data_IF_861588642821
#
_entry.id   IF_861588642821
#
_cell.length_a   1.000
_cell.length_b   1.000
_cell.length_c   1.000
_cell.angle_alpha   90.00
_cell.angle_beta   90.00
_cell.angle_gamma   90.00
#
_symmetry.space_group_name_H-M   'P 1'
#
loop_
_entity.id
_entity.type
_entity.pdbx_description
1 polymer ?
#
# COMPACT_ATOMS: atom_id res chain seq x y z
N UNK A 1 -6.43 -9.84 8.70
CA UNK A 1 -6.00 -8.77 7.51
C UNK A 1 -4.99 -8.43 8.26
N UNK A 2 -4.21 -7.73 6.86
CA UNK A 2 -3.21 -7.17 6.68
C UNK A 2 -2.67 -5.40 6.05
N UNK A 3 -2.06 -5.00 6.14
CA UNK A 3 -1.89 -3.99 5.71
C UNK A 3 -0.21 -3.42 5.43
N UNK A 4 -0.17 -2.93 4.18
CA UNK A 4 1.48 -3.01 3.76
C UNK A 4 1.62 -1.86 2.73
N UNK A 5 2.75 -1.53 2.16
CA UNK A 5 2.70 -1.40 1.06
C UNK A 5 3.96 -1.24 -0.09
N UNK A 6 4.54 -0.16 -1.01
CA UNK A 6 5.92 0.01 -1.34
C UNK A 6 7.22 0.40 -0.11
N UNK A 7 8.07 -0.09 -0.23
CA UNK A 7 8.99 0.48 1.13
C UNK A 7 9.59 1.70 0.06
N UNK A 8 9.94 3.21 0.55
CA UNK A 8 9.97 3.13 1.87
C UNK A 8 8.56 3.91 2.70
N UNK A 9 7.65 4.72 1.67
CA UNK A 9 6.67 5.39 2.27
C UNK A 9 5.62 4.75 2.74
N UNK A 10 5.49 3.54 2.48
CA UNK A 10 4.35 3.14 3.28
C UNK A 10 4.94 2.34 4.92
N UNK A 11 6.05 1.97 5.09
CA UNK A 11 6.84 1.66 6.24
C UNK A 11 6.48 2.21 7.51
N UNK A 12 6.18 3.81 7.63
CA UNK A 12 6.38 4.32 9.13
C UNK A 12 4.46 4.17 8.93
N UNK A 13 3.65 4.41 7.67
CA UNK A 13 2.32 4.17 8.07
C UNK A 13 2.08 2.64 8.54
N UNK A 14 2.39 1.65 7.88
CA UNK A 14 1.86 0.26 8.42
C UNK A 14 2.67 -0.27 9.95
N UNK A 15 3.61 0.77 10.49
CA UNK A 15 3.92 0.12 11.33
C UNK A 15 3.64 0.79 12.43
N UNK A 16 2.97 1.98 12.04
CA UNK A 16 2.30 3.13 13.07
C UNK A 16 0.50 2.07 13.12
N UNK A 17 0.32 1.83 12.26
CA UNK A 17 -1.08 1.57 11.84
C UNK A 17 -1.35 0.00 12.92
N UNK A 18 -0.09 -0.96 12.55
CA UNK A 18 0.32 -2.73 13.39
C UNK A 18 0.09 -2.31 14.49
N UNK A 19 1.19 -1.05 15.20
CA UNK A 19 1.07 -0.78 16.76
C UNK A 19 0.00 -0.56 17.82
N UNK A 20 -0.87 0.55 16.71
CA UNK A 20 -2.04 0.88 17.13
C UNK A 20 -3.01 -0.20 17.51
N UNK A 21 -3.21 -1.17 16.82
CA UNK A 21 -4.33 -2.19 16.52
C UNK A 21 -3.78 -3.23 17.26
N UNK A 22 -2.68 -3.32 17.55
CA UNK A 22 -2.38 -4.73 18.25
C UNK A 22 -2.37 -3.58 19.72
N UNK A 23 -2.02 -2.36 19.70
CA UNK A 23 -2.66 -1.69 21.58
C UNK A 23 -4.10 -1.87 22.03
N UNK A 24 -4.62 -2.11 20.95
CA UNK A 24 -6.26 -1.99 20.63
C UNK A 24 -6.73 -3.20 20.89
N UNK A 25 -5.89 -4.49 21.11
CA UNK A 25 -6.21 -5.96 20.70
C UNK A 25 -6.66 -6.20 19.50
N UNK A 26 -6.58 -5.83 18.21
CA UNK A 26 -6.93 -5.65 16.92
C UNK A 26 -6.07 -6.86 16.45
N UNK A 27 -6.29 -8.02 15.88
CA UNK A 27 -5.47 -9.02 14.43
C UNK A 27 -5.27 -8.43 13.14
N UNK A 28 -4.59 -7.33 13.46
CA UNK A 28 -3.92 -6.93 12.08
C UNK A 28 -2.03 -6.96 11.35
N UNK A 29 -2.31 -7.51 10.63
CA UNK A 29 -0.54 -8.04 10.43
C UNK A 29 -0.09 -6.72 9.21
N UNK A 30 1.30 -7.07 9.60
CA UNK A 30 1.77 -5.50 8.60
C UNK A 30 3.03 -6.43 7.42
N UNK A 31 3.02 -5.87 6.46
CA UNK A 31 4.01 -6.57 5.19
C UNK A 31 4.34 -5.52 4.72
N UNK A 32 5.77 -5.36 3.86
CA UNK A 32 6.46 -4.29 2.98
C UNK A 32 6.88 -5.10 1.87
N UNK A 33 6.85 -4.33 1.01
CA UNK A 33 6.88 -5.01 -0.70
C UNK A 33 8.08 -3.97 -0.70
N UNK A 34 9.06 -5.03 -1.53
CA UNK A 34 10.46 -4.26 -1.77
C UNK A 34 10.31 -3.89 -3.23
N UNK A 35 10.85 -2.74 -3.57
CA UNK A 35 11.44 -2.22 -5.08
C UNK A 35 11.65 -2.94 -5.99
N UNK A 36 12.56 -4.23 -5.10
CA UNK A 36 13.52 -5.64 -5.97
C UNK A 36 13.42 -6.40 -5.18
N UNK A 37 13.22 -7.40 -6.52
CA UNK A 37 13.44 -8.68 -5.46
C UNK A 37 14.39 -9.59 -5.01
N UNK A 38 14.64 -10.14 -3.33
CA UNK A 38 15.62 -10.79 -3.45
C UNK A 38 16.85 -11.02 -4.31
N UNK A 39 17.65 -10.64 -4.17
CA UNK A 39 18.97 -11.58 -5.42
C UNK A 39 19.10 -12.87 -4.78
N UNK A 40 18.90 -13.34 -3.81
CA UNK A 40 19.42 -14.59 -2.99
C UNK A 40 18.08 -15.20 -2.43
N UNK A 41 17.45 -16.43 -2.43
CA UNK A 41 16.27 -17.16 -1.74
C UNK A 41 15.54 -17.40 -3.06
N UNK A 42 14.06 -16.94 -2.08
CA UNK A 42 13.02 -17.25 -3.18
C UNK A 42 12.59 -16.15 -3.94
N UNK A 43 12.85 -15.37 -4.27
CA UNK A 43 12.92 -14.35 -4.75
C UNK A 43 11.88 -13.18 -4.65
N UNK A 44 11.22 -13.28 -3.90
CA UNK A 44 10.01 -12.81 -2.95
C UNK A 44 10.12 -11.37 -2.49
N UNK A 45 9.05 -10.19 -2.88
CA UNK A 45 9.42 -8.96 -2.63
C UNK A 45 8.39 -8.54 -1.78
N UNK A 46 7.70 -9.46 -1.18
CA UNK A 46 6.90 -9.24 -0.09
C UNK A 46 7.05 -9.95 1.36
N UNK A 47 7.39 -9.01 2.32
CA UNK A 47 8.20 -9.39 3.77
C UNK A 47 7.10 -9.10 4.91
N UNK A 48 7.08 -9.92 5.74
CA UNK A 48 6.35 -9.83 6.85
C UNK A 48 5.37 -11.00 6.76
N UNK A 49 4.69 -11.29 7.77
CA UNK A 49 4.18 -12.46 8.85
C UNK A 49 2.88 -12.82 7.73
N UNK A 50 2.52 -12.45 6.52
CA UNK A 50 1.44 -12.95 5.69
C UNK A 50 1.19 -14.09 4.95
N UNK A 51 0.21 -14.37 4.63
CA UNK A 51 0.33 -15.69 3.95
C UNK A 51 -0.70 -15.66 2.27
N UNK A 52 -0.70 -16.34 1.63
CA UNK A 52 -2.02 -16.28 0.52
C UNK A 52 -3.20 -16.85 1.04
N UNK A 53 -4.07 -16.06 0.13
CA UNK A 53 -5.24 -16.48 0.41
C UNK A 53 -5.94 -14.96 1.64
N UNK A 54 -4.89 -14.27 2.40
CA UNK A 54 -5.43 -13.13 3.48
C UNK A 54 -5.99 -12.17 2.47
N UNK A 55 -6.54 -11.49 3.13
CA UNK A 55 -7.05 -9.78 2.49
C UNK A 55 -6.48 -8.87 3.21
N UNK A 56 -5.67 -7.91 1.94
CA UNK A 56 -4.95 -7.00 2.44
C UNK A 56 -4.96 -5.41 2.09
N UNK A 57 -4.75 -4.37 2.52
CA UNK A 57 -5.27 -3.36 1.66
C UNK A 57 -3.58 -2.60 1.59
N UNK A 58 -3.29 -1.70 0.43
CA UNK A 58 -1.85 -1.02 0.21
C UNK A 58 -2.12 -0.13 0.90
N UNK A 59 -1.07 0.78 1.35
CA UNK A 59 -0.83 2.03 2.08
C UNK A 59 0.17 2.28 1.07
N UNK A 60 0.08 4.46 0.93
CA UNK A 60 1.43 5.02 0.11
C UNK A 60 0.88 5.91 1.13
N UNK A 61 2.35 6.91 0.64
CA UNK A 61 2.12 8.57 1.66
C UNK A 61 1.36 9.16 0.48
N UNK A 62 2.20 9.32 -0.58
CA UNK A 62 1.76 10.27 -1.60
C UNK A 62 1.40 9.77 -2.62
N UNK A 63 0.49 9.87 -3.31
CA UNK A 63 -0.35 9.54 -5.06
C UNK A 63 0.13 10.73 -6.05
N UNK A 64 0.95 10.15 -6.80
CA UNK A 64 1.65 10.72 -7.90
C UNK A 64 0.62 10.37 -9.38
N UNK A 65 1.29 9.77 -10.18
CA UNK A 65 0.81 8.63 -11.45
C UNK A 65 0.26 7.38 -10.55
N UNK A 66 0.21 7.02 -9.62
CA UNK A 66 -0.14 5.99 -8.92
C UNK A 66 0.90 4.72 -8.98
N UNK A 67 1.95 5.00 -10.22
CA UNK A 67 2.56 3.70 -10.58
C UNK A 67 3.27 3.15 -9.36
N UNK A 68 3.42 3.63 -8.32
CA UNK A 68 4.20 2.73 -7.56
C UNK A 68 3.20 2.07 -6.54
N UNK A 69 1.99 2.53 -5.99
CA UNK A 69 0.94 1.58 -5.85
C UNK A 69 0.21 0.42 -6.57
N UNK A 70 0.51 0.74 -7.58
CA UNK A 70 0.09 -0.53 -8.70
C UNK A 70 0.88 -1.19 -8.70
N UNK A 71 2.22 -1.10 -8.66
CA UNK A 71 3.06 -2.27 -8.60
C UNK A 71 3.34 -3.32 -7.16
N UNK A 72 3.05 -2.30 -6.14
CA UNK A 72 3.13 -2.95 -4.92
C UNK A 72 1.72 -3.78 -4.96
N UNK A 73 0.57 -3.47 -5.70
CA UNK A 73 -0.80 -4.10 -5.66
C UNK A 73 -0.12 -5.82 -6.26
N UNK A 74 0.43 -5.42 -7.57
CA UNK A 74 0.51 -6.77 -8.26
C UNK A 74 1.79 -7.26 -7.51
N UNK A 75 2.70 -6.98 -6.86
CA UNK A 75 3.45 -7.53 -6.06
C UNK A 75 2.75 -8.72 -4.75
N UNK A 76 1.86 -7.82 -4.11
CA UNK A 76 1.05 -8.37 -3.44
C UNK A 76 0.34 -9.68 -3.58
N UNK A 77 -0.66 -9.25 -4.98
CA UNK A 77 -1.15 -10.53 -5.95
C UNK A 77 -0.85 -11.46 -5.51
N UNK A 78 0.86 -10.94 -6.31
CA UNK A 78 1.31 -12.68 -7.10
C UNK A 78 2.05 -13.35 -6.15
N UNK A 79 2.09 -12.61 -4.98
CA UNK A 79 2.32 -13.38 -4.34
C UNK A 79 1.38 -14.20 -2.83
N UNK A 80 0.30 -13.78 -3.80
CA UNK A 80 -1.44 -14.55 -2.93
C UNK A 80 -2.13 -13.93 -2.57
N UNK A 81 -1.90 -12.47 -1.89
CA UNK A 81 -2.98 -11.73 -1.05
C UNK A 81 -4.04 -10.88 -2.11
N UNK A 82 -5.14 -10.93 -1.82
CA UNK A 82 -6.25 -10.21 -2.01
C UNK A 82 -6.55 -8.97 -1.60
N UNK A 83 -5.98 -8.11 -2.87
CA UNK A 83 -6.37 -6.67 -2.85
C UNK A 83 -6.79 -5.92 -3.57
N UNK A 84 -8.16 -4.71 -2.83
CA UNK A 84 -9.22 -4.36 -3.87
C UNK A 84 -8.58 -2.96 -3.58
N UNK A 85 -7.95 -2.21 -2.52
CA UNK A 85 -7.99 -0.96 -2.17
C UNK A 85 -6.36 -0.86 -2.02
N UNK A 86 -6.31 0.60 -2.64
CA UNK A 86 -5.18 1.60 -1.35
C UNK A 86 -5.66 2.74 -0.70
N UNK A 87 -5.01 3.24 -0.02
CA UNK A 87 -5.46 4.32 1.00
C UNK A 87 -3.76 4.99 0.38
N UNK A 88 -4.26 6.39 0.64
CA UNK A 88 -3.04 7.05 0.51
C UNK A 88 -2.99 8.47 2.00
N UNK A 89 -1.81 8.59 1.82
CA UNK A 89 -2.11 10.18 3.14
C UNK A 89 -2.50 11.36 1.77
N UNK A 90 -1.70 11.67 0.90
CA UNK A 90 -1.97 12.80 -0.44
C UNK A 90 -2.21 12.55 -1.60
N UNK A 91 -3.22 13.14 -2.04
CA UNK A 91 -3.26 12.82 -3.68
C UNK A 91 -3.32 14.43 -4.26
N UNK A 92 -1.99 14.11 -5.13
CA UNK A 92 -1.62 15.10 -6.12
C UNK A 92 -2.61 15.58 -6.87
N UNK A 93 -3.50 14.69 -7.56
CA UNK A 93 -3.97 15.17 -8.30
C UNK A 93 -3.50 15.13 -9.63
N UNK A 94 -2.33 14.64 -10.12
CA UNK A 94 -1.43 14.20 -11.27
C UNK A 94 -2.13 12.86 -11.83
N UNK A 95 -3.20 12.66 -11.92
CA UNK A 95 -3.74 11.04 -12.39
C UNK A 95 -3.47 10.10 -12.11
N UNK A 96 -2.88 9.84 -10.77
CA UNK A 96 -3.30 8.70 -10.24
C UNK A 96 -4.19 8.02 -9.46
N UNK A 97 -5.36 8.57 -9.55
CA UNK A 97 -6.60 8.33 -9.48
C UNK A 97 -7.58 7.75 -10.69
N UNK A 98 -7.32 7.90 -11.53
CA UNK A 98 -7.46 7.50 -12.56
C UNK A 98 -7.01 6.58 -12.94
N UNK A 99 -5.45 6.37 -13.19
CA UNK A 99 -4.62 5.17 -13.13
C UNK A 99 -4.89 3.74 -12.13
N UNK A 100 -5.59 3.91 -10.81
CA UNK A 100 -5.76 3.12 -10.04
C UNK A 100 -7.38 2.63 -10.46
N UNK A 101 -7.85 3.36 -10.31
CA UNK A 101 -9.26 2.81 -10.47
C UNK A 101 -9.54 2.47 -11.91
N UNK A 102 -8.97 2.77 -12.95
CA UNK A 102 -8.98 2.19 -14.48
C UNK A 102 -8.53 0.71 -14.05
N UNK A 103 -7.55 0.33 -13.00
CA UNK A 103 -7.05 -1.36 -13.10
C UNK A 103 -8.08 -1.56 -11.66
N UNK A 104 -9.09 -1.46 -11.24
CA UNK A 104 -9.98 -1.76 -10.89
C UNK A 104 -9.76 -1.91 -9.13
N UNK A 105 -9.23 -1.04 -8.79
CA UNK A 105 -8.83 -0.61 -7.46
C UNK A 105 -9.55 0.33 -6.83
N UNK A 106 -9.63 0.38 -5.52
CA UNK A 106 -10.36 1.72 -4.81
C UNK A 106 -8.87 2.52 -4.16
N UNK A 107 -9.57 3.88 -4.76
CA UNK A 107 -8.31 4.77 -4.07
C UNK A 107 -9.12 5.75 -2.94
N UNK A 108 -8.80 5.63 -1.99
CA UNK A 108 -9.34 6.38 -1.19
C UNK A 108 -7.88 7.06 -0.25
N UNK A 109 -8.01 8.43 -0.02
CA UNK A 109 -6.64 9.88 0.23
C UNK A 109 -7.56 10.59 1.41
N UNK A 110 -6.93 10.96 2.38
CA UNK A 110 -7.01 11.44 3.39
C UNK A 110 -7.00 13.15 3.28
N UNK A 111 -6.37 13.64 2.20
CA UNK A 111 -6.19 15.24 2.10
C UNK A 111 -5.90 14.80 0.43
N UNK A 112 -6.33 16.17 -0.43
CA UNK A 112 -5.15 16.21 -1.65
C UNK A 112 -4.60 17.97 -1.56
N UNK A 113 -3.41 17.39 -2.46
CA UNK A 113 -2.97 18.47 -2.30
C UNK A 113 -3.35 20.17 -2.62
N UNK A 114 -4.94 20.35 -2.84
CA UNK A 114 -5.64 21.39 -2.48
C UNK A 114 -5.84 21.34 -1.48
N UNK A 115 -6.07 20.61 -0.61
CA UNK A 115 -6.49 20.93 0.92
C UNK A 115 -5.20 21.55 1.81
N UNK A 116 -4.03 21.02 1.05
CA UNK A 116 -3.40 21.81 2.02
C UNK A 116 -3.03 23.33 1.37
N UNK A 117 -3.28 23.86 0.51
CA UNK A 117 -3.53 25.42 -0.44
C UNK A 117 -2.43 25.07 -1.04
N UNK A 118 -1.70 24.00 -2.04
CA UNK A 118 -0.85 23.79 -2.99
C UNK A 118 -1.78 23.86 -4.08
N UNK A 119 -1.84 24.62 -5.01
CA UNK A 119 -1.99 24.14 -6.18
C UNK A 119 -1.81 22.96 -7.12
N UNK A 120 -2.74 22.18 -8.11
CA UNK A 120 -2.20 21.07 -8.93
C UNK A 120 -2.23 21.23 -10.05
#
# INVERSE_FOLDING_TARGET
NAIGGMAIGADPISAATITLAGQRGDDLLGFIVRKEAKQHGTGRQVEGPVSPGMTAVIVEDVVTSGGSALKAVDAARQFGLKVDRILAVVDRLEGGREAIEAAGLKLQTLVTVRDLGIEA
#
